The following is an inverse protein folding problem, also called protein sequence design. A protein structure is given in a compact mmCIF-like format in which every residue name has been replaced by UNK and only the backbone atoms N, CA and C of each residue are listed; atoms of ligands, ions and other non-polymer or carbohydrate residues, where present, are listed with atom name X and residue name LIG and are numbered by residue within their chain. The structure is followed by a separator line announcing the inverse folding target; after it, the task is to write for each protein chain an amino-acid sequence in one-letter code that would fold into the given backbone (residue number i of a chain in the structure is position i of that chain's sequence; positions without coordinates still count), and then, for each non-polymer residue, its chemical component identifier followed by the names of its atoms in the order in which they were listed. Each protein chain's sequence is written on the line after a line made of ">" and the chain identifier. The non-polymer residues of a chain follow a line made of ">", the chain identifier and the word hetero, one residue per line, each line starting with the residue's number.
data_IF_088438859383
#
_entry.id   IF_088438859383
#
_cell.length_a   1.000
_cell.length_b   1.000
_cell.length_c   1.000
_cell.angle_alpha   90.00
_cell.angle_beta   90.00
_cell.angle_gamma   90.00
#
_symmetry.space_group_name_H-M   'P 1'
#
loop_
_entity.id
_entity.type
_entity.pdbx_description
1 polymer ?
#
# COMPACT_ATOMS: atom_id res chain seq x y z
N UNK A 1 -20.19 -7.89 3.83
CA UNK A 1 -20.26 -7.03 2.37
C UNK A 1 -20.98 -7.08 1.38
N UNK A 2 -21.75 -6.96 0.77
CA UNK A 2 -22.36 -7.06 -0.53
C UNK A 2 -21.49 -7.29 -1.83
N UNK A 3 -21.07 -8.30 -2.34
CA UNK A 3 -20.38 -8.82 -3.63
C UNK A 3 -20.08 -7.02 -4.51
N UNK A 4 -21.56 -6.54 -4.17
CA UNK A 4 -21.70 -5.39 -5.48
C UNK A 4 -20.72 -4.56 -5.08
N UNK A 5 -20.66 -4.19 -3.54
CA UNK A 5 -20.30 -2.92 -3.44
C UNK A 5 -18.06 -2.91 -3.91
N UNK A 6 -18.32 -4.20 -3.19
CA UNK A 6 -16.35 -4.71 -3.67
C UNK A 6 -16.22 -4.50 -4.88
N UNK A 7 -17.21 -4.83 -5.95
CA UNK A 7 -16.49 -4.73 -7.20
C UNK A 7 -16.76 -2.99 -7.72
N UNK A 8 -17.80 -2.66 -6.99
CA UNK A 8 -16.62 -1.09 -7.38
C UNK A 8 -16.04 -0.46 -6.69
N UNK A 9 -15.81 -0.71 -5.77
CA UNK A 9 -14.54 -0.53 -4.92
C UNK A 9 -13.47 -0.79 -5.90
N UNK A 10 -13.29 -2.27 -6.16
CA UNK A 10 -11.70 -2.42 -7.11
C UNK A 10 -12.09 -1.59 -8.63
N UNK A 11 -12.86 -1.62 -8.91
CA UNK A 11 -12.89 -0.62 -10.02
C UNK A 11 -12.51 1.08 -10.00
N UNK A 12 -12.36 1.76 -8.31
CA UNK A 12 -12.49 2.52 -8.07
C UNK A 12 -10.93 3.17 -7.66
N UNK A 13 -10.38 1.93 -7.17
CA UNK A 13 -8.98 2.10 -7.06
C UNK A 13 -8.10 1.77 -8.22
N UNK A 14 -9.05 0.41 -9.54
CA UNK A 14 -8.14 1.13 -10.93
C UNK A 14 -8.02 2.38 -11.32
N UNK A 15 -9.43 3.25 -11.22
CA UNK A 15 -9.60 4.44 -12.10
C UNK A 15 -8.64 5.43 -11.20
N UNK A 16 -8.23 5.51 -10.37
CA UNK A 16 -6.89 6.56 -9.58
C UNK A 16 -5.96 5.52 -9.74
N UNK A 17 -5.40 4.43 -9.93
CA UNK A 17 -4.38 4.19 -10.26
C UNK A 17 -3.91 4.33 -11.76
N UNK A 18 -4.47 4.88 -12.68
CA UNK A 18 -4.71 5.10 -14.28
C UNK A 18 -4.43 6.67 -14.22
N UNK A 19 -4.60 7.32 -13.03
CA UNK A 19 -3.75 8.91 -12.87
C UNK A 19 -2.20 8.95 -13.32
N UNK A 20 -1.96 10.18 -13.80
CA UNK A 20 -0.62 9.98 -14.76
C UNK A 20 0.56 10.21 -13.73
N UNK A 21 0.76 10.63 -12.74
CA UNK A 21 1.59 10.97 -11.42
C UNK A 21 1.13 10.27 -9.83
N UNK A 22 1.87 9.67 -9.26
CA UNK A 22 2.08 9.27 -8.04
C UNK A 22 1.04 10.21 -7.07
N UNK A 23 1.37 11.56 -7.11
CA UNK A 23 0.87 12.59 -6.32
C UNK A 23 -1.11 12.50 -6.50
N UNK A 24 -1.04 12.41 -7.70
CA UNK A 24 -2.80 12.41 -7.94
C UNK A 24 -3.18 10.70 -7.71
N UNK A 25 -2.55 9.82 -7.86
CA UNK A 25 -2.80 8.25 -7.38
C UNK A 25 -2.95 8.41 -5.67
N UNK A 26 -1.89 8.92 -5.09
CA UNK A 26 -2.06 8.92 -3.65
C UNK A 26 -3.30 9.51 -2.86
N UNK A 27 -3.31 11.25 -3.68
CA UNK A 27 -4.29 12.01 -3.39
C UNK A 27 -6.02 11.38 -3.31
N UNK A 28 -6.10 10.21 -4.54
CA UNK A 28 -7.36 9.61 -4.98
C UNK A 28 -7.05 8.25 -3.65
N UNK A 29 -6.32 7.81 -4.04
CA UNK A 29 -6.74 6.40 -2.82
C UNK A 29 -6.70 7.10 -1.49
N UNK A 30 -6.25 8.55 -1.13
CA UNK A 30 -6.47 8.81 0.59
C UNK A 30 -8.02 9.20 0.70
N UNK A 31 -8.24 9.89 -0.47
CA UNK A 31 -9.72 10.39 -0.28
C UNK A 31 -10.40 8.90 0.05
N UNK A 32 -10.32 7.92 -0.88
CA UNK A 32 -11.07 6.20 -1.06
C UNK A 32 -11.38 6.13 0.23
N UNK A 33 -9.96 6.19 0.79
CA UNK A 33 -9.88 5.65 2.25
C UNK A 33 -10.17 5.95 3.38
N UNK A 34 -10.33 7.26 2.87
CA UNK A 34 -11.24 7.70 4.15
C UNK A 34 -12.69 7.94 4.10
N UNK A 35 -13.07 7.31 3.01
CA UNK A 35 -13.95 7.25 2.82
C UNK A 35 -14.68 5.47 3.17
N UNK A 36 -13.68 4.83 3.02
CA UNK A 36 -14.19 2.98 2.59
C UNK A 36 -13.66 2.60 4.18
N UNK A 37 -12.79 2.98 4.32
CA UNK A 37 -11.39 2.35 4.99
C UNK A 37 -11.34 1.10 5.22
N UNK A 38 -10.82 0.50 4.07
CA UNK A 38 -10.77 -0.42 3.29
C UNK A 38 -8.85 -0.96 2.87
N UNK A 39 -8.98 -2.14 3.63
CA UNK A 39 -7.79 -2.91 3.31
C UNK A 39 -6.90 -2.85 2.31
N UNK A 40 -7.32 -3.18 1.03
CA UNK A 40 -7.46 -3.25 -0.70
C UNK A 40 -6.49 -1.53 -0.92
N UNK A 41 -7.30 -0.54 -0.58
CA UNK A 41 -7.00 1.09 -0.22
C UNK A 41 -5.96 1.11 -0.08
N UNK A 42 -5.49 0.86 1.56
CA UNK A 42 -4.68 0.76 2.46
C UNK A 42 -3.28 0.55 1.41
N UNK A 43 -3.43 -1.28 1.25
CA UNK A 43 -2.47 -1.67 0.48
C UNK A 43 -1.98 -0.68 -0.70
N UNK A 44 -3.26 -0.82 -1.93
CA UNK A 44 -2.59 0.28 -3.06
C UNK A 44 -1.74 1.76 -2.68
N UNK A 45 -2.36 2.12 -1.34
CA UNK A 45 -1.69 3.24 -1.07
C UNK A 45 0.12 3.01 -0.54
N UNK A 46 0.23 1.95 0.42
CA UNK A 46 1.52 1.61 0.26
C UNK A 46 2.98 1.35 -0.50
N UNK A 47 1.59 0.59 -1.76
CA UNK A 47 2.60 0.22 -2.91
C UNK A 47 2.70 1.76 -3.73
N UNK A 48 1.97 2.57 -3.49
CA UNK A 48 2.26 3.73 -4.19
C UNK A 48 3.25 4.39 -3.30
N UNK A 49 3.13 4.61 -2.12
CA UNK A 49 4.31 5.24 -1.61
C UNK A 49 5.52 4.40 -1.65
N UNK A 50 5.83 3.32 -1.63
CA UNK A 50 6.96 2.46 -1.87
C UNK A 50 7.30 2.59 -3.34
N UNK A 51 6.48 3.21 -4.30
CA UNK A 51 7.19 3.39 -6.00
C UNK A 51 8.04 4.43 -5.99
N UNK A 52 7.45 5.32 -5.19
CA UNK A 52 8.19 6.95 -4.80
C UNK A 52 9.47 7.00 -3.77
N UNK A 53 9.71 5.60 -3.22
CA UNK A 53 10.57 5.65 -2.16
C UNK A 53 10.37 6.16 -1.09
N UNK A 54 9.47 6.60 -0.87
CA UNK A 54 8.63 7.00 0.61
C UNK A 54 8.63 5.73 1.67
N UNK A 55 9.64 4.96 1.85
CA UNK A 55 9.53 4.12 2.76
C UNK A 55 8.80 3.56 4.03
N UNK A 56 8.56 4.56 4.94
CA UNK A 56 8.12 5.06 6.24
C UNK A 56 6.44 4.95 6.00
N UNK A 57 6.06 5.42 5.07
CA UNK A 57 4.56 6.29 4.64
C UNK A 57 4.07 4.66 3.90
N UNK A 58 5.21 4.07 3.11
CA UNK A 58 4.50 2.69 1.85
C UNK A 58 4.65 1.56 3.44
N UNK A 59 5.25 1.76 4.92
CA UNK A 59 5.29 0.65 5.48
C UNK A 59 3.70 0.73 6.46
N UNK A 60 3.25 2.01 7.17
CA UNK A 60 2.28 2.59 7.97
C UNK A 60 1.34 1.64 6.92
N UNK A 61 1.31 2.13 5.68
CA UNK A 61 -0.15 1.51 5.37
C UNK A 61 -0.16 0.10 4.81
N UNK A 62 0.92 -0.19 4.84
CA UNK A 62 1.09 -2.18 4.43
C UNK A 62 0.44 -2.57 6.25
N UNK A 63 1.00 -1.95 7.06
CA UNK A 63 0.57 -2.18 8.47
C UNK A 63 -1.04 -2.20 8.51
N UNK A 64 -1.35 -0.68 7.82
CA UNK A 64 -3.07 -0.18 8.00
C UNK A 64 -3.50 -2.13 7.39
N UNK A 65 -3.47 -2.11 6.09
CA UNK A 65 -4.03 -3.04 5.61
C UNK A 65 -4.44 -4.20 6.08
N UNK A 66 -2.85 -4.73 6.90
CA UNK A 66 -2.70 -6.46 7.54
C UNK A 66 -3.88 -6.07 8.16
N UNK A 67 -3.66 -5.02 9.20
CA UNK A 67 -5.21 -4.89 10.20
C UNK A 67 -6.54 -4.98 9.25
N UNK A 68 -6.60 -3.97 8.34
CA UNK A 68 -8.24 -3.89 7.71
C UNK A 68 -8.61 -5.28 7.50
N UNK A 69 -7.47 -5.88 6.63
CA UNK A 69 -8.10 -7.44 6.29
C UNK A 69 -8.45 -8.49 6.34
N UNK A 70 -9.21 -8.90 6.69
CA UNK A 70 -10.39 -10.20 7.54
C UNK A 70 -9.97 -11.49 7.21
N UNK A 71 -9.57 -11.81 5.74
CA UNK A 71 -9.10 -12.60 5.36
C UNK A 71 -7.39 -13.14 5.67
N UNK A 72 -7.26 -14.17 5.83
CA UNK A 72 -5.58 -14.48 5.94
C UNK A 72 -4.68 -14.47 5.15
N UNK A 73 -5.00 -14.80 3.59
CA UNK A 73 -4.57 -14.18 2.57
C UNK A 73 -3.94 -13.53 2.27
N UNK A 74 -4.87 -11.94 2.64
CA UNK A 74 -4.49 -11.42 2.84
C UNK A 74 -3.88 -10.07 3.48
N UNK A 75 -3.94 -10.78 4.78
CA UNK A 75 -3.14 -10.26 5.58
C UNK A 75 -1.72 -11.05 5.07
N UNK A 76 -1.63 -12.07 4.69
CA UNK A 76 0.13 -12.70 4.29
C UNK A 76 0.36 -11.55 3.04
N UNK A 77 -0.39 -11.51 2.67
CA UNK A 77 0.13 -9.98 1.33
C UNK A 77 0.28 -9.01 1.57
N UNK A 78 -0.35 -8.27 2.94
CA UNK A 78 0.26 -7.26 3.29
C UNK A 78 1.92 -7.39 4.06
N UNK A 79 2.29 -8.76 5.14
CA UNK A 79 3.26 -8.97 6.00
C UNK A 79 4.13 -9.42 5.06
N UNK A 80 3.93 -10.12 3.60
CA UNK A 80 5.10 -10.02 2.58
C UNK A 80 5.50 -8.51 2.02
N UNK A 81 4.97 -8.01 1.87
CA UNK A 81 5.33 -6.24 1.22
C UNK A 81 5.54 -5.93 2.37
N UNK A 82 5.24 -5.51 4.06
CA UNK A 82 6.53 -5.38 5.10
C UNK A 82 7.54 -5.93 5.25
N UNK A 83 7.59 -7.12 5.30
CA UNK A 83 9.20 -7.84 5.31
C UNK A 83 9.86 -7.64 3.83
N UNK A 84 9.94 -7.25 2.74
CA UNK A 84 10.56 -7.08 1.67
C UNK A 84 11.11 -5.96 1.71
N UNK A 85 9.92 -5.11 2.06
CA UNK A 85 10.98 -3.60 2.04
C UNK A 85 11.24 -3.27 3.58
N UNK A 86 11.62 -3.58 4.32
CA UNK A 86 12.15 -3.86 5.84
C UNK A 86 13.71 -4.50 5.30
N UNK A 87 13.49 -5.59 4.57
CA UNK A 87 14.85 -6.21 4.18
C UNK A 87 15.71 -5.54 3.70
N UNK A 88 14.88 -4.54 2.09
CA UNK A 88 15.59 -4.18 1.09
C UNK A 88 15.88 -3.11 1.79
N UNK A 89 15.79 -1.84 3.10
CA UNK A 89 15.62 -1.14 3.76
C UNK A 89 17.08 -1.52 4.36
N UNK A 90 17.26 -2.61 5.35
CA UNK A 90 18.34 -3.09 5.81
C UNK A 90 19.48 -3.20 5.05
N UNK A 91 19.48 -3.73 3.39
CA UNK A 91 20.33 -4.29 3.01
C UNK A 91 20.89 -2.85 2.12
N UNK A 92 19.65 -1.99 2.06
CA UNK A 92 20.26 -0.54 1.50
C UNK A 92 21.30 0.31 2.96
N UNK A 93 20.96 0.18 3.94
CA UNK A 93 21.54 0.62 5.16
C UNK A 93 23.08 -0.01 5.44
N UNK A 94 23.18 -1.26 5.16
CA UNK A 94 24.83 -2.26 5.03
C UNK A 94 25.35 -2.17 4.21
N UNK A 95 24.98 -1.70 3.15
CA UNK A 95 25.61 -1.27 1.69
C UNK A 95 26.42 0.17 1.51
N UNK A 96 25.85 1.29 2.70
CA UNK A 96 26.25 2.68 2.60
C UNK A 96 27.09 1.82 3.61
N UNK A 97 26.96 1.85 4.68
CA UNK A 97 28.17 1.41 5.83
C UNK A 97 29.49 0.64 4.99
N UNK A 98 29.22 0.06 4.23
CA UNK A 98 30.37 -0.63 3.46
C UNK A 98 31.33 0.00 2.65
N UNK A 99 30.31 1.04 2.27
CA UNK A 99 31.03 2.48 1.11
C UNK A 99 31.73 3.77 1.80
N UNK A 100 31.36 4.07 3.01
CA UNK A 100 32.31 5.35 3.71
C UNK A 100 32.86 4.05 4.72
#
# INVERSE_FOLDING_TARGET
>A
MPKVARKSLENKIKDCRQLVSSKKVISCLEALFLSTNDGLVAYELGHEFEKIGKTKDALEYYERAETLFKQPIYKNMARAAINNLSIETLLAVRKKKKRS
#
